data_IF_037206991672
#
_entry.id   IF_037206991672
#
_cell.length_a   1.000
_cell.length_b   1.000
_cell.length_c   1.000
_cell.angle_alpha   90.00
_cell.angle_beta   90.00
_cell.angle_gamma   90.00
#
_symmetry.space_group_name_H-M   'P 1'
#
loop_
_entity.id
_entity.type
_entity.pdbx_description
1 polymer ?
#
# COMPACT_ATOMS: atom_id res chain seq x y z
N UNK A 1 -7.18 8.35 10.14
CA UNK A 1 -6.29 8.63 8.73
C UNK A 1 -5.30 9.69 8.97
N UNK A 2 -3.82 8.10 10.43
CA UNK A 2 -3.01 8.94 11.19
C UNK A 2 -1.37 9.45 9.64
N UNK A 3 -1.62 8.41 8.84
CA UNK A 3 -0.68 8.84 7.77
C UNK A 3 -1.01 10.10 6.74
N UNK A 4 -1.83 9.72 6.39
CA UNK A 4 -2.20 11.57 5.47
C UNK A 4 -1.87 12.72 6.41
N UNK A 5 -2.22 12.75 7.88
CA UNK A 5 -1.96 13.95 8.69
C UNK A 5 -0.27 14.04 8.64
N UNK A 6 0.52 12.54 9.15
CA UNK A 6 2.04 12.82 8.72
C UNK A 6 2.20 13.42 7.70
N UNK A 7 2.19 12.67 6.48
CA UNK A 7 2.79 12.80 5.42
C UNK A 7 2.54 14.75 4.52
N UNK A 8 1.36 14.79 4.90
CA UNK A 8 0.57 16.52 4.57
C UNK A 8 1.59 17.37 5.47
N UNK A 9 1.99 17.18 7.00
CA UNK A 9 2.05 18.16 7.43
C UNK A 9 3.74 18.04 7.21
N UNK A 10 4.11 16.85 7.23
CA UNK A 10 5.84 16.65 7.11
C UNK A 10 6.02 17.69 5.68
N UNK A 11 5.64 17.29 4.66
CA UNK A 11 6.08 18.17 3.48
C UNK A 11 6.11 19.44 3.92
N UNK A 12 4.43 20.19 3.89
CA UNK A 12 4.88 21.57 4.84
C UNK A 12 5.59 21.98 5.77
N UNK A 13 5.81 21.22 6.60
CA UNK A 13 7.07 21.29 7.46
C UNK A 13 8.37 21.48 6.57
N UNK A 14 8.90 20.69 5.46
CA UNK A 14 9.98 20.93 4.48
C UNK A 14 10.04 22.05 3.57
N UNK A 15 8.55 22.49 2.87
CA UNK A 15 8.30 23.46 1.60
C UNK A 15 8.53 24.44 2.89
N UNK A 16 8.45 24.73 3.90
CA UNK A 16 9.08 25.96 4.86
C UNK A 16 9.92 26.51 5.18
N UNK A 17 10.92 25.05 5.30
CA UNK A 17 12.30 25.50 5.56
C UNK A 17 12.59 25.65 7.19
N UNK A 18 13.31 26.01 7.90
CA UNK A 18 13.21 26.65 9.03
C UNK A 18 12.02 27.34 9.56
N UNK A 19 11.30 28.17 9.21
CA UNK A 19 10.09 28.76 9.66
C UNK A 19 9.19 27.45 9.63
N UNK A 20 8.96 26.39 9.09
CA UNK A 20 8.61 24.76 9.46
C UNK A 20 9.41 23.85 10.58
N UNK A 21 10.06 24.41 11.17
CA UNK A 21 10.23 23.71 12.50
C UNK A 21 10.22 24.63 13.40
N UNK A 22 9.60 26.00 13.05
CA UNK A 22 9.83 26.76 14.39
C UNK A 22 8.15 26.21 15.18
N UNK A 23 8.20 27.16 16.27
CA UNK A 23 6.91 26.98 17.15
C UNK A 23 5.94 28.02 16.57
N UNK A 24 6.19 28.63 15.44
CA UNK A 24 5.22 29.67 14.75
C UNK A 24 4.12 28.73 13.96
N UNK A 25 4.77 27.79 13.29
CA UNK A 25 3.49 26.58 12.91
C UNK A 25 3.26 25.55 13.07
N UNK A 26 2.33 25.02 12.96
CA UNK A 26 1.75 23.68 13.46
C UNK A 26 2.59 22.59 13.56
N UNK A 27 3.00 22.33 12.41
CA UNK A 27 3.91 21.04 11.53
C UNK A 27 4.05 20.22 12.21
N UNK A 28 5.30 20.73 13.81
CA UNK A 28 5.41 19.70 14.63
C UNK A 28 4.34 19.01 15.21
N UNK A 29 3.59 19.31 15.98
CA UNK A 29 2.32 19.39 16.75
C UNK A 29 1.55 18.44 16.05
N UNK A 30 1.42 18.69 14.43
CA UNK A 30 0.37 17.96 13.66
C UNK A 30 1.07 16.95 13.71
N UNK A 31 2.30 16.28 13.55
CA UNK A 31 3.04 14.89 13.18
C UNK A 31 2.75 13.87 14.75
N UNK A 32 3.18 14.61 15.57
CA UNK A 32 3.09 14.05 16.77
C UNK A 32 1.61 13.87 16.94
N UNK A 33 0.31 14.83 16.78
CA UNK A 33 -1.10 14.24 16.75
C UNK A 33 -1.40 12.45 15.61
N UNK A 34 -0.33 12.85 14.39
CA UNK A 34 -0.81 12.01 13.66
C UNK A 34 -0.37 10.32 14.19
N UNK A 35 0.58 10.52 15.27
CA UNK A 35 0.64 9.23 15.99
C UNK A 35 -0.11 8.78 16.99
N UNK A 36 -0.73 9.99 17.67
CA UNK A 36 -1.76 9.77 18.48
C UNK A 36 -3.06 9.26 17.86
N UNK A 37 -3.49 9.75 16.68
CA UNK A 37 -4.65 9.28 15.97
C UNK A 37 -3.93 8.05 15.58
N UNK A 38 -2.97 7.83 15.45
CA UNK A 38 -2.35 6.08 14.91
C UNK A 38 -2.88 5.09 15.96
N UNK A 39 -2.78 5.84 16.82
CA UNK A 39 -2.82 4.56 17.95
C UNK A 39 -4.57 5.00 18.80
N UNK A 40 -5.57 6.03 19.05
CA UNK A 40 -6.83 6.30 18.73
C UNK A 40 -7.75 4.89 18.69
N UNK A 41 -8.17 4.04 19.25
CA UNK A 41 -9.08 3.10 19.03
C UNK A 41 -8.57 1.62 18.10
N UNK A 42 -6.90 1.93 18.84
CA UNK A 42 -5.97 0.90 18.04
C UNK A 42 -4.87 0.62 17.28
N UNK A 43 -4.03 0.35 17.23
CA UNK A 43 -2.91 0.53 16.39
C UNK A 43 -3.20 0.29 15.14
N UNK A 44 -2.44 1.00 14.65
CA UNK A 44 -2.78 1.16 12.58
C UNK A 44 -3.06 -0.38 12.41
N UNK A 45 -1.58 -1.13 13.36
CA UNK A 45 -1.21 -2.73 12.45
C UNK A 45 -3.16 -3.48 12.62
N UNK A 46 -3.79 -3.25 14.57
CA UNK A 46 -4.97 -4.10 14.31
C UNK A 46 -5.86 -4.03 13.01
N UNK A 47 -6.09 -2.40 12.70
CA UNK A 47 -6.79 -2.02 11.63
C UNK A 47 -6.45 -2.88 10.34
N UNK A 48 -4.73 -3.00 9.90
CA UNK A 48 -4.97 -3.51 8.82
C UNK A 48 -5.08 -4.83 9.12
N UNK A 49 -5.40 -5.53 9.85
CA UNK A 49 -4.94 -7.03 10.19
C UNK A 49 -6.64 -7.46 9.96
N UNK A 50 -7.28 -6.57 10.78
CA UNK A 50 -9.08 -6.85 10.66
C UNK A 50 -9.58 -6.58 8.74
N UNK A 51 -8.70 -5.36 8.15
CA UNK A 51 -9.00 -5.40 7.16
C UNK A 51 -9.12 -6.43 6.26
N UNK A 52 -8.26 -7.10 6.20
CA UNK A 52 -7.23 -7.84 5.46
C UNK A 52 -8.11 -9.10 5.86
N UNK A 53 -8.28 -9.42 6.65
CA UNK A 53 -9.63 -10.60 7.47
C UNK A 53 -11.03 -10.06 6.44
N UNK A 54 -11.51 -9.23 6.83
CA UNK A 54 -12.70 -8.87 6.08
C UNK A 54 -12.69 -8.75 4.31
N UNK A 55 -11.55 -8.55 3.52
CA UNK A 55 -10.82 -8.54 2.50
C UNK A 55 -11.01 -9.92 2.11
N UNK A 56 -10.37 -10.74 2.57
CA UNK A 56 -10.01 -12.09 2.27
C UNK A 56 -10.87 -12.88 2.06
N UNK A 57 -11.92 -12.45 3.81
CA UNK A 57 -12.59 -14.01 4.01
C UNK A 57 -14.06 -13.12 2.59
N UNK A 58 -14.08 -12.87 1.60
CA UNK A 58 -14.61 -12.51 -0.01
C UNK A 58 -13.95 -12.88 -0.91
N UNK A 59 -12.55 -13.03 -0.96
CA UNK A 59 -11.63 -13.76 -1.66
C UNK A 59 -11.59 -14.94 -1.89
N UNK A 60 -11.84 -15.20 -3.57
CA UNK A 60 -11.59 -16.54 -3.69
C UNK A 60 -9.80 -16.99 -3.90
N UNK A 61 -9.64 -17.89 -3.32
CA UNK A 61 -8.12 -17.98 -3.45
C UNK A 61 -7.75 -18.68 -4.65
N UNK A 62 -6.41 -17.89 -5.47
CA UNK A 62 -5.84 -18.85 -6.39
C UNK A 62 -5.65 -20.27 -6.20
N UNK A 63 -5.77 -20.99 -7.51
CA UNK A 63 -5.57 -22.29 -7.83
C UNK A 63 -4.46 -22.57 -7.01
N UNK A 64 -3.12 -22.23 -7.23
CA UNK A 64 -1.66 -22.78 -6.58
C UNK A 64 -1.48 -22.19 -5.62
N UNK A 65 -0.12 -21.94 -4.95
CA UNK A 65 0.88 -20.64 -4.35
C UNK A 65 0.87 -19.54 -4.67
N UNK A 66 0.65 -19.04 -5.92
CA UNK A 66 0.97 -17.99 -5.81
C UNK A 66 -0.16 -16.99 -6.91
N UNK A 67 -0.47 -16.09 -6.81
CA UNK A 67 -1.25 -15.29 -8.14
C UNK A 67 -1.17 -15.43 -9.36
N UNK A 68 -2.52 -15.87 -9.78
CA UNK A 68 -2.48 -16.30 -11.44
C UNK A 68 -2.02 -14.76 -12.37
N UNK A 69 -1.82 -13.87 -11.80
CA UNK A 69 -1.70 -12.33 -12.42
C UNK A 69 -0.08 -12.24 -12.52
N UNK A 70 1.02 -13.11 -12.11
CA UNK A 70 2.17 -12.92 -12.34
C UNK A 70 2.91 -13.55 -13.73
N UNK A 71 3.76 -12.92 -13.95
CA UNK A 71 4.73 -13.43 -15.07
C UNK A 71 4.70 -14.44 -15.73
N UNK A 72 5.32 -15.33 -14.63
CA UNK A 72 5.49 -16.64 -15.12
C UNK A 72 4.19 -17.54 -15.51
N UNK A 73 3.09 -17.59 -14.68
CA UNK A 73 1.76 -18.08 -14.90
C UNK A 73 1.58 -17.58 -16.37
N UNK A 74 1.52 -15.99 -16.62
CA UNK A 74 0.77 -15.16 -17.86
C UNK A 74 1.79 -16.02 -18.98
N UNK A 75 3.33 -16.10 -18.96
CA UNK A 75 3.61 -16.62 -20.02
C UNK A 75 3.60 -17.91 -20.52
N UNK A 76 3.32 -18.77 -19.14
CA UNK A 76 3.18 -20.03 -19.57
C UNK A 76 2.01 -20.11 -20.15
N UNK A 77 0.69 -19.27 -19.69
CA UNK A 77 -0.50 -19.59 -20.26
C UNK A 77 -0.65 -18.79 -21.67
N UNK A 78 0.43 -17.58 -22.32
CA UNK A 78 0.40 -17.21 -23.49
C UNK A 78 1.43 -18.27 -24.41
N UNK A 79 2.35 -18.92 -23.96
CA UNK A 79 3.02 -20.19 -24.62
C UNK A 79 1.92 -21.09 -25.24
N UNK A 80 0.62 -21.11 -24.20
CA UNK A 80 0.02 -22.67 -24.74
C UNK A 80 -1.17 -21.56 -25.56
N UNK A 81 -1.36 -20.53 -25.89
CA UNK A 81 -2.54 -19.61 -25.99
C UNK A 81 -1.61 -19.48 -28.13
N UNK A 82 -0.48 -18.99 -27.71
CA UNK A 82 -0.08 -19.08 -29.26
C UNK A 82 1.00 -20.27 -29.42
N UNK A 83 0.69 -21.29 -29.22
CA UNK A 83 1.64 -22.68 -29.45
C UNK A 83 1.74 -23.02 -31.07
N UNK A 84 0.08 -22.71 -31.86
CA UNK A 84 0.45 -23.18 -33.29
C UNK A 84 0.99 -22.11 -33.81
N UNK A 85 1.26 -21.12 -33.54
CA UNK A 85 1.80 -19.66 -34.00
C UNK A 85 3.53 -20.03 -33.72
N UNK A 86 4.23 -20.56 -33.07
CA UNK A 86 5.27 -21.24 -32.62
C UNK A 86 5.92 -21.94 -32.90
N UNK A 87 5.29 -22.91 -33.07
CA UNK A 87 5.63 -24.33 -34.08
C UNK A 87 6.18 -23.44 -35.56
N UNK A 88 5.57 -22.72 -36.40
CA UNK A 88 6.18 -21.98 -37.20
C UNK A 88 6.91 -21.50 -37.78
N UNK A 89 7.49 -20.80 -36.51
CA UNK A 89 8.88 -20.14 -36.42
C UNK A 89 10.42 -20.92 -35.49
N UNK A 90 10.32 -22.38 -35.31
CA UNK A 90 11.30 -23.14 -35.33
C UNK A 90 11.91 -23.97 -36.80
#
# INVERSE_FOLDING_TARGET
MPRVLHDVSARALQVHGSLGLSTEMPFMWMIAESFHMGLADGPTEVHKATLARQLLSRATPAPGLFPTGHLPTRSAAAHEMFAEALEDLV
#
